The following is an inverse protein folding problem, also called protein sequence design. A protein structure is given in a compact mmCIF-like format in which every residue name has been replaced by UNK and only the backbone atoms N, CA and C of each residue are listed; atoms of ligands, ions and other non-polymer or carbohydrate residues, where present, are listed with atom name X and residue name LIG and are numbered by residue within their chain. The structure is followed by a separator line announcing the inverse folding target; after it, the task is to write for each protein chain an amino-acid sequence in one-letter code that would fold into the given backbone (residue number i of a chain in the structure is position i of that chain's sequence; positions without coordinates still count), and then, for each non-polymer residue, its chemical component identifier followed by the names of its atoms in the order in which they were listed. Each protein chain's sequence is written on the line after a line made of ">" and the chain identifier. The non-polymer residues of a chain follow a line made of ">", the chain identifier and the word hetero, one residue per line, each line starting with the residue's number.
data_IF_521510842314
#
_entry.id   IF_521510842314
#
_cell.length_a   1.000
_cell.length_b   1.000
_cell.length_c   1.000
_cell.angle_alpha   90.00
_cell.angle_beta   90.00
_cell.angle_gamma   90.00
#
_symmetry.space_group_name_H-M   'P 1'
#
loop_
_entity.id
_entity.type
_entity.pdbx_description
1 polymer ?
#
# COMPACT_ATOMS: atom_id res chain seq x y z
N UNK A 1 -14.08 -8.83 -27.48
CA UNK A 1 -14.74 -9.30 -26.87
C UNK A 1 -14.26 -8.19 -25.62
N UNK A 2 -15.02 -7.72 -25.14
CA UNK A 2 -15.46 -6.32 -24.59
C UNK A 2 -14.42 -6.95 -22.73
N UNK A 3 -13.47 -7.37 -22.56
CA UNK A 3 -12.93 -7.24 -21.18
C UNK A 3 -13.40 -6.65 -20.24
N UNK A 4 -14.79 -7.46 -19.42
CA UNK A 4 -15.72 -7.11 -18.51
C UNK A 4 -14.70 -7.15 -17.29
N UNK A 5 -13.89 -5.65 -16.73
CA UNK A 5 -13.64 -5.30 -15.63
C UNK A 5 -14.70 -5.29 -14.50
N UNK A 6 -14.78 -6.71 -13.63
CA UNK A 6 -15.87 -6.92 -12.66
C UNK A 6 -15.96 -5.83 -11.91
N UNK A 7 -14.35 -5.60 -11.02
CA UNK A 7 -14.70 -4.84 -9.88
C UNK A 7 -13.10 -3.75 -9.85
N UNK A 8 -14.04 -2.78 -9.48
CA UNK A 8 -12.45 -1.50 -9.49
C UNK A 8 -11.41 -1.25 -9.10
N UNK A 9 -10.73 -0.70 -9.09
CA UNK A 9 -9.13 -0.81 -8.32
C UNK A 9 -8.97 0.20 -7.42
N UNK A 10 -8.63 -0.02 -6.06
CA UNK A 10 -8.70 0.99 -4.78
C UNK A 10 -6.87 1.12 -4.57
N UNK A 11 -6.68 2.37 -4.90
CA UNK A 11 -4.93 2.71 -4.51
C UNK A 11 -5.13 3.13 -3.31
N UNK A 12 -4.76 2.55 -2.42
CA UNK A 12 -4.29 2.92 -0.88
C UNK A 12 -2.94 3.62 -0.36
N UNK A 13 -3.31 4.45 -0.35
CA UNK A 13 -1.33 5.19 0.16
C UNK A 13 -0.83 4.65 1.73
N UNK A 14 0.58 4.90 1.95
CA UNK A 14 1.41 4.87 3.06
C UNK A 14 0.98 5.87 3.89
N UNK A 15 1.90 5.71 5.10
CA UNK A 15 2.22 6.54 6.27
C UNK A 15 1.97 8.35 6.33
N UNK A 16 2.67 8.17 5.06
CA UNK A 16 3.81 9.37 4.82
C UNK A 16 3.35 9.69 3.52
N UNK A 17 2.50 10.84 3.37
CA UNK A 17 2.01 11.54 2.18
C UNK A 17 3.20 12.32 1.16
N UNK A 18 3.65 11.69 0.45
CA UNK A 18 4.49 13.03 -0.58
C UNK A 18 3.95 14.32 -0.81
N UNK A 19 2.42 14.05 -1.19
CA UNK A 19 1.48 14.96 -2.17
C UNK A 19 0.66 15.52 -1.23
N UNK A 20 1.12 15.42 0.33
CA UNK A 20 0.48 16.36 1.34
C UNK A 20 0.68 17.89 1.36
N UNK A 21 1.31 18.47 1.21
CA UNK A 21 1.74 19.61 1.34
C UNK A 21 0.66 20.61 -0.39
N UNK A 22 0.78 19.94 -1.11
CA UNK A 22 -0.04 20.52 -2.20
C UNK A 22 -1.08 20.08 -2.42
N UNK A 23 -2.10 19.17 -1.52
CA UNK A 23 -3.37 18.68 -1.33
C UNK A 23 -4.04 19.88 -0.18
N UNK A 24 -2.49 20.06 0.71
CA UNK A 24 -3.21 21.41 2.08
C UNK A 24 -3.14 23.01 0.80
N UNK A 25 -2.44 23.07 0.36
CA UNK A 25 -2.22 24.22 -0.43
C UNK A 25 -3.63 24.40 -1.30
N UNK A 26 -4.05 23.42 -2.03
CA UNK A 26 -5.33 23.43 -2.71
C UNK A 26 -6.30 23.70 -1.82
N UNK A 27 -6.67 22.98 -0.42
CA UNK A 27 -7.79 22.94 0.22
C UNK A 27 -7.66 24.18 0.79
N UNK A 28 -6.66 25.09 1.03
CA UNK A 28 -6.79 26.55 1.36
C UNK A 28 -6.93 27.19 0.07
N UNK A 29 -6.69 26.88 -0.92
CA UNK A 29 -7.27 27.53 -2.63
C UNK A 29 -8.55 27.87 -2.44
N UNK A 30 -9.39 26.71 -2.15
CA UNK A 30 -11.10 27.04 -2.43
C UNK A 30 -11.28 25.57 -3.75
N UNK A 31 -10.09 24.76 -3.65
CA UNK A 31 -10.33 23.81 -4.82
C UNK A 31 -11.12 22.98 -4.03
N UNK A 32 -12.71 22.63 -3.64
CA UNK A 32 -12.98 21.59 -2.60
C UNK A 32 -13.42 20.63 -3.55
N UNK A 33 -13.65 20.54 -4.67
CA UNK A 33 -14.20 19.53 -4.91
C UNK A 33 -12.91 18.09 -6.07
N UNK A 34 -13.19 16.97 -5.37
CA UNK A 34 -12.59 15.90 -5.97
C UNK A 34 -12.53 15.60 -7.19
N UNK A 35 -12.11 16.74 -7.85
CA UNK A 35 -12.58 16.47 -9.32
C UNK A 35 -10.85 15.92 -10.06
N UNK A 36 -10.63 14.66 -9.96
CA UNK A 36 -9.95 14.10 -10.84
C UNK A 36 -9.69 14.81 -12.05
N UNK A 37 -8.21 15.35 -12.15
CA UNK A 37 -7.78 16.32 -13.40
C UNK A 37 -6.11 15.06 -13.95
N UNK A 38 -5.73 14.77 -15.29
CA UNK A 38 -4.79 14.55 -15.24
C UNK A 38 -3.52 15.30 -14.41
N UNK A 39 -3.14 16.02 -14.68
CA UNK A 39 -2.52 17.14 -14.30
C UNK A 39 -2.34 17.02 -12.64
N UNK A 40 -3.83 16.69 -11.49
CA UNK A 40 -3.29 15.94 -10.03
C UNK A 40 -3.05 14.81 -10.24
N UNK A 41 -2.99 14.29 -10.93
CA UNK A 41 -2.36 12.56 -10.60
C UNK A 41 -1.00 12.63 -10.81
N UNK A 42 -0.46 13.32 -11.95
CA UNK A 42 0.69 13.97 -12.03
C UNK A 42 1.56 14.61 -10.67
N UNK A 43 1.19 14.53 -9.69
CA UNK A 43 1.42 15.29 -7.93
C UNK A 43 0.76 14.55 -7.04
N UNK A 44 0.21 13.29 -7.24
CA UNK A 44 -0.56 12.37 -6.38
C UNK A 44 0.72 11.24 -5.71
N UNK A 45 0.22 10.98 -4.88
CA UNK A 45 1.68 9.76 -3.90
C UNK A 45 1.38 8.56 -4.90
N UNK A 46 0.51 8.22 -5.58
CA UNK A 46 0.81 7.43 -6.51
C UNK A 46 1.03 8.13 -7.62
N UNK A 47 2.07 8.36 -8.55
CA UNK A 47 2.06 9.55 -9.14
C UNK A 47 1.75 9.34 -10.91
N UNK A 48 0.96 9.51 -11.36
CA UNK A 48 0.59 9.29 -12.66
C UNK A 48 -0.44 8.02 -12.68
N UNK A 49 -0.46 7.13 -11.82
CA UNK A 49 -0.65 5.63 -12.24
C UNK A 49 -1.63 5.59 -12.42
N UNK A 50 -2.76 6.14 -11.44
CA UNK A 50 -4.65 5.67 -11.54
C UNK A 50 -4.63 6.61 -13.01
N UNK A 51 -4.35 8.14 -13.28
CA UNK A 51 -4.89 8.10 -15.05
C UNK A 51 -4.04 7.32 -15.70
N UNK A 52 -3.09 6.89 -15.57
CA UNK A 52 -2.79 5.75 -16.78
C UNK A 52 -3.77 4.51 -16.90
N UNK A 53 -3.96 3.79 -15.75
CA UNK A 53 -4.80 2.95 -15.64
C UNK A 53 -6.22 3.32 -15.83
N UNK A 54 -6.70 4.80 -15.90
CA UNK A 54 -7.93 5.08 -16.33
C UNK A 54 -8.17 5.22 -18.18
N UNK A 55 -6.82 5.60 -18.35
CA UNK A 55 -6.66 5.90 -19.57
C UNK A 55 -6.88 4.35 -20.71
N UNK A 56 -6.17 3.29 -19.95
CA UNK A 56 -6.15 2.10 -20.59
C UNK A 56 -7.55 1.25 -19.92
N UNK A 57 -8.77 1.87 -19.74
CA UNK A 57 -10.38 1.64 -19.34
C UNK A 57 -10.51 1.06 -18.00
N UNK A 58 -9.52 1.05 -17.34
CA UNK A 58 -9.34 0.56 -15.53
C UNK A 58 -10.27 1.16 -14.84
N UNK A 59 -11.40 1.46 -14.31
CA UNK A 59 -11.84 1.73 -12.98
C UNK A 59 -11.16 1.93 -11.57
N UNK A 60 -10.69 3.10 -11.71
CA UNK A 60 -9.72 3.27 -10.71
C UNK A 60 -9.85 4.20 -9.33
N UNK A 61 -9.27 4.27 -8.40
CA UNK A 61 -9.69 5.53 -7.43
C UNK A 61 -8.60 5.31 -5.94
N UNK A 62 -8.40 6.73 -5.90
CA UNK A 62 -7.70 7.03 -4.53
C UNK A 62 -8.10 6.59 -3.26
N UNK A 63 -7.95 6.29 -2.36
CA UNK A 63 -8.40 6.06 -0.70
C UNK A 63 -7.57 7.30 -0.30
N UNK A 64 -8.28 8.50 0.30
CA UNK A 64 -7.56 9.28 0.77
C UNK A 64 -7.57 9.50 2.25
N UNK A 65 -6.94 8.29 2.93
CA UNK A 65 -7.15 8.03 4.30
C UNK A 65 -5.83 9.12 4.98
N UNK A 66 -5.80 9.03 6.28
CA UNK A 66 -5.18 10.20 7.70
C UNK A 66 -4.11 10.69 7.40
N UNK A 67 -3.33 10.79 7.32
CA UNK A 67 -1.04 11.00 7.60
C UNK A 67 -1.22 10.88 9.02
N UNK A 68 -0.40 9.42 8.77
CA UNK A 68 0.12 8.99 10.10
C UNK A 68 -0.14 8.66 11.18
N UNK A 69 -1.93 8.75 11.40
CA UNK A 69 -3.04 8.09 11.33
C UNK A 69 -2.81 6.56 12.80
N UNK A 70 -3.54 6.47 13.58
CA UNK A 70 -3.52 4.52 13.63
C UNK A 70 -3.71 4.05 12.81
N UNK A 71 -3.80 2.57 12.48
CA UNK A 71 -3.82 1.80 12.05
C UNK A 71 -6.06 1.31 11.54
N UNK A 72 -6.07 1.89 12.99
CA UNK A 72 -7.91 1.20 13.39
C UNK A 72 -8.50 2.70 12.78
N UNK A 73 -7.95 3.69 12.64
CA UNK A 73 -8.60 5.04 12.05
C UNK A 73 -8.84 4.75 10.93
N UNK A 74 -7.31 4.30 9.91
CA UNK A 74 -7.19 4.58 8.57
C UNK A 74 -7.86 3.08 7.81
N UNK A 75 -7.71 2.16 8.88
CA UNK A 75 -8.67 1.08 8.60
C UNK A 75 -10.61 1.26 8.61
N UNK A 76 -10.64 2.48 9.29
CA UNK A 76 -12.33 2.90 8.92
C UNK A 76 -12.41 3.68 7.97
N UNK A 77 -11.29 4.63 7.94
CA UNK A 77 -11.61 5.75 6.63
C UNK A 77 -11.64 4.79 5.28
N UNK A 78 -10.45 4.23 5.23
CA UNK A 78 -10.30 2.84 4.07
C UNK A 78 -11.89 2.51 4.05
N UNK A 79 -12.72 1.66 5.10
CA UNK A 79 -13.79 1.10 4.33
C UNK A 79 -14.87 1.88 4.17
N UNK A 80 -15.13 3.15 4.55
CA UNK A 80 -15.94 4.45 4.10
C UNK A 80 -15.51 4.87 2.60
N UNK A 81 -14.89 5.00 2.32
CA UNK A 81 -14.37 4.82 1.08
C UNK A 81 -14.48 3.64 0.26
N UNK A 82 -14.45 2.65 0.23
CA UNK A 82 -14.77 1.36 -0.62
C UNK A 82 -15.96 1.54 -0.42
N UNK A 83 -16.67 1.76 0.39
CA UNK A 83 -18.08 1.13 0.63
C UNK A 83 -19.11 2.30 0.27
N UNK A 84 -18.71 3.40 -0.25
CA UNK A 84 -18.83 4.77 -0.96
C UNK A 84 -18.77 4.45 -2.26
N UNK A 85 -17.79 3.61 -2.85
CA UNK A 85 -17.30 3.55 -4.26
C UNK A 85 -18.64 2.50 -4.30
N UNK A 86 -18.44 1.20 -4.10
CA UNK A 86 -19.33 0.28 -4.07
C UNK A 86 -21.09 0.61 -4.03
N UNK A 87 -21.50 1.98 -3.39
CA UNK A 87 -22.71 2.21 -3.16
C UNK A 87 -23.02 2.98 -4.39
N UNK A 88 -21.81 3.93 -5.44
CA UNK A 88 -21.73 4.53 -6.28
C UNK A 88 -21.82 3.93 -7.90
N UNK A 89 -21.28 2.97 -7.60
CA UNK A 89 -20.66 2.36 -8.93
C UNK A 89 -21.98 0.65 -9.01
N UNK A 90 -22.55 0.50 -7.77
CA UNK A 90 -23.38 -1.03 -8.31
C UNK A 90 -22.44 -2.59 -8.04
N UNK A 91 -21.19 -2.23 -8.01
CA UNK A 91 -19.95 -3.31 -8.03
C UNK A 91 -19.99 -3.58 -6.28
N UNK A 92 -20.03 -5.02 -6.24
CA UNK A 92 -20.01 -5.38 -5.07
C UNK A 92 -18.62 -6.02 -4.12
N UNK A 93 -17.58 -6.27 -5.45
CA UNK A 93 -16.42 -5.99 -4.13
C UNK A 93 -15.28 -4.93 -5.01
N UNK A 94 -14.09 -4.75 -4.61
CA UNK A 94 -13.08 -4.15 -5.13
C UNK A 94 -11.89 -5.06 -5.02
N UNK A 95 -10.77 -4.80 -6.09
CA UNK A 95 -9.60 -4.71 -5.91
C UNK A 95 -8.82 -4.13 -5.08
N UNK A 96 -7.85 -4.27 -4.12
CA UNK A 96 -6.89 -3.21 -3.32
C UNK A 96 -5.47 -3.44 -3.86
N UNK A 97 -4.77 -2.29 -4.46
CA UNK A 97 -3.43 -2.00 -4.20
C UNK A 97 -3.10 -1.03 -3.40
N UNK A 98 -2.02 -1.78 -2.02
CA UNK A 98 -1.68 -0.55 -1.08
C UNK A 98 -0.24 -1.26 -0.94
N UNK A 99 -0.06 0.37 -0.33
CA UNK A 99 1.82 0.77 -0.43
C UNK A 99 1.80 0.80 0.66
N UNK A 100 3.00 0.44 1.17
CA UNK A 100 3.26 0.57 2.85
C UNK A 100 2.83 0.42 3.49
N UNK A 101 2.22 1.17 4.42
CA UNK A 101 1.14 1.28 5.70
C UNK A 101 0.09 1.10 5.48
N UNK A 102 -0.77 0.77 4.16
CA UNK A 102 -1.60 0.88 3.48
C UNK A 102 -2.20 -0.63 3.48
N UNK A 103 -1.17 -1.49 3.15
CA UNK A 103 -1.24 -2.99 3.25
C UNK A 103 -1.45 -3.32 4.56
N UNK A 104 -1.01 -2.82 5.61
CA UNK A 104 -1.13 -3.28 6.93
C UNK A 104 -2.95 -2.22 7.22
N UNK A 105 -3.26 -1.30 6.71
CA UNK A 105 -4.59 -0.91 7.22
C UNK A 105 -5.51 -1.31 6.50
N UNK A 106 -5.31 -1.96 5.17
CA UNK A 106 -6.26 -2.84 4.18
C UNK A 106 -6.14 -4.37 5.06
N UNK A 107 -5.18 -4.97 5.28
CA UNK A 107 -5.15 -6.57 6.23
C UNK A 107 -6.27 -6.38 7.42
N UNK A 108 -6.17 -4.92 7.99
CA UNK A 108 -6.70 -4.97 9.77
C UNK A 108 -8.11 -4.36 8.76
N UNK A 109 -8.63 -3.51 8.14
CA UNK A 109 -10.42 -3.75 7.82
C UNK A 109 -10.76 -5.13 7.10
N UNK A 110 -9.94 -5.61 6.34
CA UNK A 110 -10.91 -6.68 6.14
C UNK A 110 -11.09 -7.77 7.07
N UNK A 111 -10.37 -7.79 8.06
CA UNK A 111 -10.76 -8.73 9.58
C UNK A 111 -11.91 -8.02 10.26
N UNK A 112 -11.11 -6.78 11.38
CA UNK A 112 -11.46 -6.16 11.97
C UNK A 112 -12.91 -5.34 11.78
N UNK A 113 -13.07 -4.77 10.67
CA UNK A 113 -14.26 -4.15 10.11
C UNK A 113 -14.78 -5.25 9.38
N UNK A 114 -14.90 -6.66 9.18
CA UNK A 114 -15.63 -7.81 8.12
C UNK A 114 -15.94 -7.77 6.84
N UNK A 115 -14.66 -6.52 6.31
CA UNK A 115 -14.82 -6.04 4.85
C UNK A 115 -14.22 -6.77 3.67
N UNK A 116 -13.80 -8.70 4.35
CA UNK A 116 -13.83 -9.34 3.60
C UNK A 116 -14.82 -9.77 2.33
N UNK A 117 -16.23 -9.95 1.95
CA UNK A 117 -16.92 -10.18 1.64
C UNK A 117 -17.04 -8.85 0.79
N UNK A 118 -16.07 -7.85 0.56
CA UNK A 118 -16.35 -6.54 -0.26
C UNK A 118 -14.98 -6.30 -1.08
N UNK A 119 -14.16 -7.40 -0.71
CA UNK A 119 -12.54 -7.20 -1.04
C UNK A 119 -12.50 -8.55 -1.99
N UNK A 120 -12.12 -8.52 -3.29
CA UNK A 120 -11.53 -9.90 -4.38
C UNK A 120 -10.18 -10.00 -3.98
N UNK A 121 -9.40 -9.03 -3.94
CA UNK A 121 -7.78 -9.37 -3.43
C UNK A 121 -7.11 -7.61 -2.67
N UNK A 122 -6.20 -8.36 -2.56
CA UNK A 122 -5.13 -7.53 -1.79
C UNK A 122 -3.51 -7.30 -2.15
N UNK A 123 -3.68 -6.66 -3.01
CA UNK A 123 -2.04 -6.74 -3.36
C UNK A 123 -1.31 -5.63 -2.80
N UNK A 124 0.09 -5.82 -1.88
CA UNK A 124 0.76 -4.97 -0.90
C UNK A 124 1.97 -4.76 -1.70
N UNK A 125 2.40 -3.74 -1.91
CA UNK A 125 4.15 -3.34 -2.71
C UNK A 125 4.40 -2.56 -1.02
N UNK A 126 5.86 -2.93 -1.04
CA UNK A 126 6.81 -2.17 0.03
C UNK A 126 6.20 -2.03 1.52
N UNK A 127 4.92 -3.35 1.55
CA UNK A 127 4.44 -3.08 3.05
C UNK A 127 5.24 -3.91 4.21
N UNK A 128 5.41 -2.81 5.07
CA UNK A 128 6.18 -3.57 6.52
C UNK A 128 5.71 -4.71 7.38
N UNK A 129 4.88 -5.79 6.58
CA UNK A 129 4.31 -6.87 7.05
C UNK A 129 4.92 -7.11 8.06
N UNK A 130 6.07 -7.52 8.23
CA UNK A 130 7.15 -7.96 9.61
C UNK A 130 7.64 -6.81 10.34
N UNK A 131 6.98 -5.64 10.34
CA UNK A 131 7.26 -3.88 10.61
C UNK A 131 9.44 -3.62 9.77
N UNK A 132 9.57 -2.74 10.15
CA UNK A 132 10.83 -1.84 9.92
C UNK A 132 11.42 -1.71 10.90
N UNK A 133 12.90 -1.99 11.55
CA UNK A 133 13.86 -1.25 12.15
C UNK A 133 13.91 0.45 12.54
N UNK A 134 13.23 1.13 11.19
CA UNK A 134 13.23 2.37 11.42
C UNK A 134 12.23 2.81 11.70
N UNK A 135 11.52 2.62 11.85
CA UNK A 135 10.32 2.85 13.01
C UNK A 135 10.55 2.70 14.17
N UNK A 136 11.45 1.58 14.93
CA UNK A 136 12.24 1.94 15.94
C UNK A 136 13.16 2.90 16.43
N UNK A 137 14.18 3.09 15.13
CA UNK A 137 15.38 4.10 15.05
C UNK A 137 14.69 5.42 15.39
N UNK A 138 13.23 5.68 14.66
CA UNK A 138 12.59 6.90 14.78
C UNK A 138 11.80 6.95 15.97
N UNK A 139 11.58 6.09 16.83
CA UNK A 139 10.74 6.14 18.05
C UNK A 139 12.02 6.35 19.08
N UNK A 140 13.08 5.67 18.57
CA UNK A 140 14.37 5.92 19.76
C UNK A 140 15.10 7.33 19.66
N UNK A 141 15.55 7.86 18.27
CA UNK A 141 16.33 8.58 18.31
C UNK A 141 16.12 10.29 18.65
N UNK A 142 15.35 10.46 19.99
CA UNK A 142 15.24 11.52 20.45
C UNK A 142 14.52 12.70 20.55
N UNK A 143 13.92 12.42 19.07
CA UNK A 143 12.73 13.42 18.32
C UNK A 143 11.80 13.22 19.65
N UNK A 144 11.44 12.26 20.66
CA UNK A 144 10.43 12.07 21.11
C UNK A 144 9.93 13.02 21.85
N UNK A 145 10.13 14.82 21.90
CA UNK A 145 9.70 15.94 22.19
C UNK A 145 9.09 16.63 21.06
N UNK A 146 9.63 16.50 20.12
CA UNK A 146 9.19 17.20 18.65
C UNK A 146 7.82 16.01 18.09
N UNK A 147 8.23 14.80 18.36
CA UNK A 147 7.34 13.90 17.83
C UNK A 147 6.05 14.16 19.20
N UNK A 148 5.70 14.43 20.33
CA UNK A 148 5.14 14.83 21.13
C UNK A 148 4.46 16.24 20.68
N UNK A 149 5.47 17.07 20.50
CA UNK A 149 4.99 18.16 20.51
C UNK A 149 4.20 18.32 18.92
N UNK A 150 4.90 17.89 17.53
CA UNK A 150 4.14 17.10 16.57
C UNK A 150 2.81 16.60 16.61
N UNK A 151 2.67 15.42 17.64
CA UNK A 151 1.64 14.64 17.92
C UNK A 151 0.49 15.37 18.17
N UNK A 152 0.59 16.53 19.19
CA UNK A 152 -0.36 17.75 19.15
C UNK A 152 -0.67 18.14 18.10
N UNK A 153 -0.18 18.51 17.12
CA UNK A 153 -0.49 18.96 15.59
C UNK A 153 -0.59 18.17 14.04
N UNK A 154 0.40 16.47 14.34
CA UNK A 154 -0.23 15.32 13.17
C UNK A 154 0.01 14.00 14.35
N UNK A 155 -0.84 13.81 14.10
CA UNK A 155 -0.86 12.26 14.84
C UNK A 155 0.10 11.44 14.09
N UNK A 156 0.78 10.79 14.98
CA UNK A 156 2.33 9.95 14.63
C UNK A 156 2.14 8.89 15.14
N UNK A 157 1.03 8.15 15.56
CA UNK A 157 0.60 7.41 16.11
C UNK A 157 0.63 5.87 15.21
N UNK A 158 0.57 5.63 14.45
CA UNK A 158 0.71 5.02 13.01
C UNK A 158 2.37 4.33 12.94
N UNK A 159 3.01 5.44 13.24
CA UNK A 159 5.07 4.77 13.67
C UNK A 159 4.72 3.79 14.53
N UNK A 160 3.92 3.69 15.26
CA UNK A 160 3.88 2.75 16.56
C UNK A 160 3.77 0.95 15.92
N UNK A 161 2.43 1.23 14.78
CA UNK A 161 2.01 0.42 14.56
C UNK A 161 3.12 -0.82 13.42
N UNK A 162 4.15 0.08 13.02
CA UNK A 162 5.45 -0.33 12.22
C UNK A 162 6.03 -0.58 12.76
N UNK A 163 6.77 -0.97 14.00
CA UNK A 163 7.55 -1.55 15.14
C UNK A 163 7.21 -3.24 14.41
N UNK A 164 8.86 -3.76 14.85
CA UNK A 164 8.50 -5.86 14.58
C UNK A 164 7.42 -6.25 15.07
N UNK A 165 7.58 -5.82 16.59
CA UNK A 165 6.90 -6.11 17.40
C UNK A 165 5.18 -5.83 17.41
N UNK A 166 4.85 -4.26 16.99
CA UNK A 166 3.16 -4.60 16.70
C UNK A 166 3.15 -5.07 15.25
N UNK A 167 3.49 -5.31 14.35
CA UNK A 167 3.77 -6.02 13.54
C UNK A 167 3.29 -7.93 13.90
N UNK A 168 4.27 -8.22 14.44
CA UNK A 168 4.26 -9.40 14.95
C UNK A 168 3.02 -9.68 15.84
N UNK A 169 2.34 -8.75 16.27
CA UNK A 169 1.02 -8.97 17.38
C UNK A 169 -0.13 -9.12 15.93
N UNK A 170 0.04 -8.09 14.99
CA UNK A 170 -0.95 -7.88 14.57
C UNK A 170 -1.20 -8.90 13.30
N UNK A 171 0.05 -9.76 12.99
CA UNK A 171 -0.10 -10.63 12.37
C UNK A 171 -0.61 -12.08 12.70
N UNK A 172 -0.30 -12.19 13.96
CA UNK A 172 -0.65 -13.23 15.32
C UNK A 172 -2.38 -13.14 15.17
N UNK A 173 -3.06 -11.71 15.26
CA UNK A 173 -4.40 -11.60 15.41
C UNK A 173 -5.04 -12.13 13.99
N UNK A 174 -4.66 -11.65 12.79
CA UNK A 174 -5.24 -11.56 11.62
C UNK A 174 -5.17 -12.73 10.89
N UNK A 175 -3.92 -13.89 11.09
CA UNK A 175 -3.79 -14.80 10.34
C UNK A 175 -4.45 -16.01 9.99
N UNK A 176 -5.57 -16.13 11.37
CA UNK A 176 -6.35 -17.07 11.48
C UNK A 176 -8.14 -16.95 10.42
N UNK A 177 -7.96 -15.30 10.37
CA UNK A 177 -9.35 -14.57 9.89
C UNK A 177 -8.91 -14.80 8.31
N UNK A 178 -7.45 -14.15 7.79
CA UNK A 178 -7.19 -14.18 6.58
C UNK A 178 -6.76 -15.36 6.03
N UNK A 179 -6.48 -16.30 6.38
CA UNK A 179 -6.53 -17.60 5.93
C UNK A 179 -7.61 -18.35 5.05
N UNK A 180 -9.19 -18.13 6.42
CA UNK A 180 -10.68 -18.42 6.03
C UNK A 180 -11.14 -17.74 4.94
N UNK A 181 -10.70 -16.18 5.06
CA UNK A 181 -11.88 -15.11 3.95
C UNK A 181 -11.68 -15.47 2.63
N UNK A 182 -12.30 -15.19 1.74
CA UNK A 182 -12.13 -15.37 0.03
C UNK A 182 -11.49 -14.20 -0.37
N UNK A 183 -10.36 -13.73 0.17
CA UNK A 183 -9.60 -12.16 -0.04
C UNK A 183 -8.45 -13.30 -1.00
N UNK A 184 -7.93 -12.71 -2.17
CA UNK A 184 -6.49 -12.97 -2.24
C UNK A 184 -5.25 -12.11 -2.18
N UNK A 185 -4.82 -12.38 -1.38
CA UNK A 185 -2.98 -11.86 -1.11
C UNK A 185 -2.01 -11.95 -2.28
N UNK A 186 -1.60 -10.94 -1.92
CA UNK A 186 -0.33 -10.94 -2.77
C UNK A 186 0.50 -9.52 -2.24
N UNK A 187 1.86 -9.82 -2.57
CA UNK A 187 2.79 -9.05 -2.10
C UNK A 187 3.77 -8.95 -3.11
N UNK A 188 4.29 -7.94 -3.13
CA UNK A 188 5.83 -7.07 -4.44
C UNK A 188 6.48 -6.65 -3.21
N UNK A 189 7.73 -7.66 -3.56
CA UNK A 189 8.61 -6.97 -2.66
C UNK A 189 10.00 -6.58 -3.18
N UNK A 190 10.99 -5.74 -3.11
CA UNK A 190 11.83 -4.21 -3.92
C UNK A 190 12.92 -4.24 -3.13
N UNK A 191 13.76 -4.29 -3.33
CA UNK A 191 15.23 -3.65 -2.93
C UNK A 191 15.62 -3.02 -3.51
N UNK A 192 16.36 -1.61 -3.60
CA UNK A 192 17.46 -0.46 -4.39
C UNK A 192 18.82 -0.74 -4.05
N UNK A 193 19.78 -0.59 -5.35
CA UNK A 193 21.13 0.03 -4.99
C UNK A 193 21.26 1.24 -4.34
N UNK A 194 22.80 1.36 -3.22
CA UNK A 194 22.49 1.98 -3.07
C UNK A 194 22.66 3.38 -2.86
N UNK A 195 23.81 3.34 -4.73
CA UNK A 195 23.73 4.65 -5.21
C UNK A 195 22.49 5.09 -5.97
N UNK A 196 21.09 4.60 -6.16
CA UNK A 196 19.73 4.76 -6.44
C UNK A 196 19.20 5.46 -5.38
N UNK A 197 19.13 5.10 -4.45
CA UNK A 197 18.02 5.31 -2.68
C UNK A 197 18.08 6.73 -2.71
N UNK A 198 17.12 7.10 -2.86
CA UNK A 198 16.27 8.91 -2.72
C UNK A 198 17.14 8.79 -1.03
N UNK A 199 18.31 10.60 -1.47
CA UNK A 199 18.94 11.03 -0.73
C UNK A 199 18.48 10.77 0.96
N UNK A 200 17.14 10.90 1.26
CA UNK A 200 16.47 11.30 2.47
C UNK A 200 16.40 9.74 2.74
N UNK A 201 16.43 8.84 2.34
CA UNK A 201 16.46 7.30 3.01
C UNK A 201 17.70 6.80 3.18
N UNK A 202 19.27 7.75 2.51
CA UNK A 202 20.58 6.81 3.05
C UNK A 202 20.77 6.03 4.34
N UNK A 203 20.22 7.13 5.29
CA UNK A 203 20.31 6.84 6.64
C UNK A 203 19.75 5.27 7.01
N UNK A 204 18.49 5.30 6.95
CA UNK A 204 17.46 4.14 6.92
C UNK A 204 17.72 3.37 5.97
N UNK A 205 18.17 3.21 4.94
CA UNK A 205 19.01 2.46 4.25
C UNK A 205 19.96 1.60 4.08
N UNK A 206 21.28 2.35 5.19
CA UNK A 206 22.18 1.80 5.69
C UNK A 206 21.70 0.75 7.06
N UNK A 207 21.16 1.40 7.84
CA UNK A 207 20.35 0.76 9.00
C UNK A 207 19.98 -0.68 8.79
N UNK A 208 18.81 -0.42 7.61
CA UNK A 208 18.56 -1.51 7.40
C UNK A 208 19.30 -2.98 6.94
N UNK A 209 20.10 -2.32 5.74
CA UNK A 209 21.39 -2.73 4.95
C UNK A 209 21.99 -3.75 6.27
N UNK A 210 22.55 -3.02 7.33
CA UNK A 210 23.10 -3.46 8.62
C UNK A 210 22.05 -4.74 9.28
N UNK A 211 20.76 -4.38 9.50
CA UNK A 211 20.11 -5.43 10.71
C UNK A 211 19.03 -6.54 9.87
N UNK A 212 18.75 -6.12 8.72
CA UNK A 212 17.86 -6.98 7.52
C UNK A 212 18.63 -7.22 6.29
N UNK A 213 19.26 -6.16 5.57
CA UNK A 213 20.18 -6.88 4.38
C UNK A 213 19.06 -6.26 3.45
N UNK A 214 18.66 -6.63 1.90
CA UNK A 214 18.57 -5.77 1.10
C UNK A 214 16.91 -5.20 1.42
N UNK A 215 17.05 -4.11 1.10
CA UNK A 215 16.08 -2.95 1.45
C UNK A 215 15.34 -1.72 -0.06
N UNK A 216 14.49 -1.10 0.37
CA UNK A 216 14.18 -0.30 -0.37
C UNK A 216 13.93 0.87 0.21
N UNK A 217 15.24 1.54 1.56
CA UNK A 217 15.73 2.37 2.58
C UNK A 217 14.55 2.91 3.10
N UNK A 218 13.61 1.95 3.39
CA UNK A 218 12.32 2.28 4.55
C UNK A 218 11.87 1.03 5.24
N UNK A 219 11.83 -0.18 4.14
CA UNK A 219 10.98 -1.62 4.72
C UNK A 219 12.13 -2.31 4.27
N UNK A 220 12.65 -3.63 4.89
CA UNK A 220 13.52 -4.31 4.16
C UNK A 220 12.76 -5.45 3.44
N UNK A 221 13.45 -6.16 2.50
CA UNK A 221 12.94 -7.01 1.54
C UNK A 221 12.22 -8.15 1.92
N UNK A 222 12.76 -8.51 3.18
CA UNK A 222 12.25 -9.59 3.94
C UNK A 222 10.71 -9.62 4.76
N UNK A 223 10.42 -8.00 5.44
CA UNK A 223 9.08 -8.03 5.77
C UNK A 223 8.52 -7.45 4.69
N UNK A 224 8.66 -6.99 3.44
CA UNK A 224 7.76 -6.74 2.41
C UNK A 224 7.49 -8.29 1.87
N UNK A 225 8.13 -9.19 1.54
CA UNK A 225 7.72 -10.58 1.47
C UNK A 225 6.48 -11.13 2.13
N UNK A 226 6.49 -10.62 3.11
CA UNK A 226 5.41 -11.22 4.54
C UNK A 226 5.74 -12.87 4.72
N UNK A 227 4.59 -13.54 4.60
CA UNK A 227 4.51 -14.98 4.75
C UNK A 227 4.35 -15.88 3.10
N UNK A 228 4.42 -17.05 2.55
CA UNK A 228 3.92 -17.75 1.74
C UNK A 228 2.60 -18.23 1.85
N UNK A 229 2.42 -18.86 3.22
CA UNK A 229 1.43 -19.25 3.52
C UNK A 229 0.72 -18.77 4.72
N UNK A 230 -0.46 -18.91 4.99
CA UNK A 230 -1.42 -18.26 5.95
C UNK A 230 -2.00 -19.71 6.54
N UNK A 231 -2.06 -20.10 7.78
CA UNK A 231 -2.71 -20.76 8.83
C UNK A 231 -3.72 -20.42 9.44
N UNK A 232 -5.23 -21.38 9.37
CA UNK A 232 -6.48 -21.21 10.75
C UNK A 232 -5.68 -22.57 11.50
N UNK A 233 -6.53 -22.32 12.74
CA UNK A 233 -6.34 -23.56 14.22
C UNK A 233 -7.14 -24.79 13.18
N UNK A 234 -8.07 -24.74 12.66
CA UNK A 234 -8.92 -25.76 12.01
C UNK A 234 -8.11 -26.48 10.49
N UNK A 235 -6.79 -25.81 10.87
CA UNK A 235 -6.11 -26.57 9.12
C UNK A 235 -6.82 -25.89 8.05
N UNK A 236 -6.95 -25.18 7.94
CA UNK A 236 -6.92 -24.14 6.40
C UNK A 236 -5.86 -23.29 6.30
N UNK A 237 -5.21 -23.70 4.85
CA UNK A 237 -4.05 -23.22 4.50
C UNK A 237 -4.73 -22.16 3.34
N UNK A 238 -3.61 -21.28 3.38
CA UNK A 238 -4.08 -20.27 2.03
C UNK A 238 -3.04 -19.64 1.32
N UNK A 239 -2.50 -19.82 -0.01
CA UNK A 239 -1.03 -19.38 -0.29
C UNK A 239 -1.32 -17.73 -0.29
N UNK A 240 -0.43 -17.33 -0.06
CA UNK A 240 0.15 -15.43 -0.52
C UNK A 240 1.04 -15.16 -1.42
N UNK A 241 0.66 -14.89 -2.39
CA UNK A 241 1.69 -14.91 -3.71
C UNK A 241 2.24 -13.90 -4.05
N UNK A 242 2.91 -14.26 -3.44
CA UNK A 242 4.84 -12.98 -3.39
C UNK A 242 5.48 -13.07 -4.90
N UNK A 243 5.86 -11.89 -4.91
CA UNK A 243 6.37 -11.64 -6.45
C UNK A 243 7.48 -10.64 -6.03
N UNK A 244 8.19 -10.49 -6.58
CA UNK A 244 9.85 -9.40 -6.63
C UNK A 244 9.33 -7.88 -7.40
N UNK A 245 9.18 -6.83 -7.20
CA UNK A 245 8.94 -5.66 -8.21
C UNK A 245 9.91 -5.76 -9.19
N UNK A 246 9.46 -5.48 -10.39
CA UNK A 246 10.01 -6.03 -11.45
C UNK A 246 11.38 -4.99 -11.77
N UNK A 247 11.50 -4.25 -11.25
CA UNK A 247 13.00 -3.67 -11.37
C UNK A 247 13.52 -3.09 -9.94
N UNK A 248 14.73 -2.43 -9.59
CA UNK A 248 15.34 -2.30 -8.39
C UNK A 248 14.48 -0.95 -8.25
N UNK A 249 13.74 -0.75 -7.34
CA UNK A 249 12.66 0.67 -7.04
C UNK A 249 13.18 0.52 -5.31
N UNK A 250 13.65 1.71 -4.84
CA UNK A 250 13.42 2.39 -3.46
C UNK A 250 11.98 2.79 -2.93
N UNK A 251 11.47 2.97 -2.07
CA UNK A 251 10.27 2.98 -0.80
C UNK A 251 9.25 4.15 -2.17
N UNK A 252 10.02 4.99 -3.04
CA UNK A 252 9.29 6.16 -3.57
C UNK A 252 8.91 5.63 -5.23
N UNK A 253 10.24 5.19 -5.24
CA UNK A 253 10.26 4.68 -6.93
C UNK A 253 8.96 3.96 -7.27
N UNK A 254 8.66 2.69 -6.31
CA UNK A 254 7.31 1.35 -6.24
C UNK A 254 5.66 2.53 -6.38
N UNK A 255 6.30 3.63 -5.99
CA UNK A 255 4.65 4.97 -6.23
C UNK A 255 4.93 6.11 -7.33
N UNK A 256 6.02 5.66 -8.05
CA UNK A 256 6.42 6.19 -9.44
C UNK A 256 7.45 7.87 -9.32
N UNK A 257 7.58 7.98 -7.45
CA UNK A 257 8.94 9.26 -7.73
C UNK A 257 9.68 8.88 -8.04
N UNK A 258 10.33 8.16 -9.22
CA UNK A 258 11.79 8.50 -9.93
C UNK A 258 12.61 9.32 -9.70
N UNK A 259 12.25 10.23 -9.88
CA UNK A 259 12.82 11.80 -9.97
C UNK A 259 13.48 12.39 -8.91
N UNK A 260 13.15 12.16 -7.79
CA UNK A 260 13.99 12.26 -6.51
C UNK A 260 14.95 11.37 -6.48
N UNK A 261 15.72 10.49 -6.80
CA UNK A 261 16.87 9.96 -7.11
C UNK A 261 16.91 9.96 -8.44
N UNK A 262 18.60 9.43 -8.46
CA UNK A 262 19.28 8.71 -10.06
C UNK A 262 19.07 7.64 -10.08
N UNK A 263 17.82 6.72 -10.36
CA UNK A 263 17.37 5.40 -10.36
C UNK A 263 17.50 5.61 -12.31
N UNK A 264 17.72 4.86 -12.85
CA UNK A 264 17.74 4.49 -14.25
C UNK A 264 16.07 4.75 -15.28
N UNK A 265 15.42 3.83 -13.93
CA UNK A 265 13.58 3.61 -14.46
C UNK A 265 13.00 4.82 -14.02
N UNK A 266 12.20 5.83 -15.30
CA UNK A 266 11.27 6.26 -15.39
C UNK A 266 10.43 6.01 -14.78
N UNK A 267 8.93 6.71 -14.78
CA UNK A 267 7.61 7.10 -14.28
C UNK A 267 7.26 6.03 -15.02
N UNK A 268 7.38 6.36 -16.40
CA UNK A 268 6.79 5.09 -17.30
C UNK A 268 6.77 3.47 -17.18
N UNK A 269 7.86 3.60 -16.76
CA UNK A 269 8.07 1.76 -15.93
C UNK A 269 7.21 1.62 -15.28
N UNK A 270 6.98 2.53 -14.08
CA UNK A 270 6.27 2.51 -12.94
C UNK A 270 4.89 2.08 -13.26
N UNK A 271 4.66 3.25 -14.64
CA UNK A 271 2.75 3.17 -15.07
C UNK A 271 2.46 1.63 -15.34
N UNK A 272 3.93 1.18 -16.64
CA UNK A 272 3.14 0.35 -16.98
C UNK A 272 3.47 -1.27 -16.08
N UNK A 273 4.54 -1.17 -15.28
CA UNK A 273 3.87 -2.09 -14.09
C UNK A 273 2.45 -2.08 -13.54
N UNK A 274 2.28 -1.37 -12.93
CA UNK A 274 0.82 -1.08 -12.89
C UNK A 274 -0.09 -1.70 -14.05
N UNK A 275 -0.04 -1.33 -14.98
CA UNK A 275 -0.70 -1.76 -16.01
C UNK A 275 -1.32 -2.71 -16.13
N UNK A 276 0.54 -3.89 -16.41
CA UNK A 276 0.77 -5.27 -16.46
C UNK A 276 0.20 -6.05 -14.90
N UNK A 277 -0.02 -5.19 -14.05
CA UNK A 277 0.08 -5.65 -12.46
C UNK A 277 -2.07 -6.28 -12.19
N UNK A 278 -2.15 -4.95 -13.14
CA UNK A 278 -3.71 -5.25 -12.89
C UNK A 278 -4.45 -6.19 -13.87
N UNK A 279 -4.09 -5.86 -15.10
CA UNK A 279 -4.30 -7.04 -16.33
C UNK A 279 -4.10 -8.48 -15.52
N UNK A 280 -2.88 -8.50 -14.77
CA UNK A 280 -2.71 -10.13 -13.92
C UNK A 280 -3.70 -10.20 -12.65
N UNK A 281 -3.99 -9.38 -12.23
CA UNK A 281 -5.13 -9.16 -11.23
C UNK A 281 -6.66 -9.81 -12.04
N UNK A 282 -6.96 -9.22 -13.21
CA UNK A 282 -8.06 -9.34 -13.69
C UNK A 282 -8.22 -10.85 -14.29
N UNK A 283 -7.04 -11.43 -14.90
CA UNK A 283 -6.73 -12.88 -15.38
C UNK A 283 -7.15 -13.50 -14.38
N UNK A 284 -6.47 -13.27 -13.51
CA UNK A 284 -6.56 -14.58 -12.07
C UNK A 284 -8.16 -14.73 -11.98
N UNK A 285 -8.17 -13.39 -11.74
CA UNK A 285 -10.04 -13.38 -11.56
C UNK A 285 -10.78 -14.33 -12.05
N UNK A 286 -11.07 -13.87 -13.53
CA UNK A 286 -11.59 -14.88 -14.39
C UNK A 286 -11.06 -16.29 -14.28
N UNK A 287 -10.13 -16.81 -13.94
CA UNK A 287 -9.66 -17.97 -13.78
C UNK A 287 -10.36 -18.54 -12.65
N UNK A 288 -10.33 -17.83 -11.37
CA UNK A 288 -11.18 -18.14 -10.58
C UNK A 288 -13.00 -18.57 -10.59
N UNK A 289 -13.28 -17.41 -11.09
CA UNK A 289 -14.89 -17.34 -11.51
C UNK A 289 -15.26 -18.74 -12.36
N UNK A 290 -14.58 -19.31 -13.27
CA UNK A 290 -14.66 -20.42 -14.34
C UNK A 290 -14.83 -21.80 -13.27
N UNK A 291 -14.05 -21.57 -12.12
CA UNK A 291 -14.03 -23.10 -11.72
C UNK A 291 -14.41 -23.12 -10.56
N UNK A 292 -15.36 -21.50 -9.84
CA UNK A 292 -16.07 -22.19 -8.87
C UNK A 292 -17.39 -21.89 -9.14
N UNK A 293 -18.05 -21.82 -10.52
CA UNK A 293 -19.43 -21.54 -11.05
C UNK A 293 -19.36 -23.34 -11.53
#
# INVERSE_FOLDING_TARGET
>A
MTIQHDYPVILAHGIFRVDYFVNFLRRKLGFHKKVFTPLWDQVHYFRGIAGYLRKHGYEVYHADLSLAASVEKRAEELKRVILEILWRTGHHRVHIIAHSMGGIDARYMIVHHNMAGRVASLTTIGTPHLGTPVAEWVLQSGMGWLIQAAQKLVNLSGVCYLTREACQRLNASLEAAEAQNGVIYRTLASAQKPDWVFRGFRKSFELLQCEEGENDGMVSFKSQLWTAELRSPEGVRKTVHQRVFPFPADHVDQIGWTRLNDSPYGEQHVWEFYLKLVEDIYQQDQNWQIHSA
#
